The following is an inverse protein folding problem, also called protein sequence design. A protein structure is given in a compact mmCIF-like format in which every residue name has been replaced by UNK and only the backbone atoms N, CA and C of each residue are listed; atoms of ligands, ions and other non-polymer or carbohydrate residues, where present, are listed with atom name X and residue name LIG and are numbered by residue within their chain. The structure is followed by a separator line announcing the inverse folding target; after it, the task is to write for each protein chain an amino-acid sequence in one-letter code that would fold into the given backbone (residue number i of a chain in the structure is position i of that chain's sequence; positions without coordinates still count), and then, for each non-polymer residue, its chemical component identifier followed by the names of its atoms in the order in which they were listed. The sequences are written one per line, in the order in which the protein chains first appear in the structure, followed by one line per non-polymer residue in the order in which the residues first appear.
data_IF_852990113083
#
_entry.id   IF_852990113083
#
_cell.length_a   1.000
_cell.length_b   1.000
_cell.length_c   1.000
_cell.angle_alpha   90.00
_cell.angle_beta   90.00
_cell.angle_gamma   90.00
#
_symmetry.space_group_name_H-M   'P 1'
#
loop_
_entity.id
_entity.type
_entity.pdbx_description
1 polymer ?
#
# COMPACT_ATOMS: atom_id res chain seq x y z
N UNK A 1 33.74 -3.52 -31.44
CA UNK A 1 32.56 -4.29 -31.11
C UNK A 1 31.26 -4.01 -30.07
N UNK A 2 30.19 -3.86 -31.33
CA UNK A 2 29.83 -2.86 -30.85
C UNK A 2 28.39 -3.14 -29.79
N UNK A 3 28.20 -1.99 -29.13
CA UNK A 3 27.28 -1.75 -27.78
C UNK A 3 25.87 -1.64 -28.50
N UNK A 4 25.20 -2.70 -28.63
CA UNK A 4 24.22 -2.83 -29.21
C UNK A 4 23.27 -2.45 -28.30
N UNK A 5 22.12 -1.55 -27.99
CA UNK A 5 20.62 -1.13 -28.51
C UNK A 5 19.94 -2.15 -26.76
N UNK A 6 20.16 -1.04 -25.74
CA UNK A 6 18.85 -1.22 -24.61
C UNK A 6 18.03 -0.55 -25.22
N UNK A 7 16.79 -1.29 -25.87
CA UNK A 7 15.77 -0.58 -25.71
C UNK A 7 14.43 -0.73 -24.60
N UNK A 8 14.86 0.59 -23.99
CA UNK A 8 13.73 0.72 -23.06
C UNK A 8 12.18 0.22 -23.38
N UNK A 9 12.02 -1.32 -22.53
CA UNK A 9 10.53 -1.67 -23.07
C UNK A 9 9.69 -1.03 -21.99
N UNK A 10 9.34 0.11 -22.68
CA UNK A 10 7.83 0.27 -21.93
C UNK A 10 6.71 -0.87 -22.14
N UNK A 11 6.05 -1.12 -21.10
CA UNK A 11 5.23 -2.51 -21.17
C UNK A 11 4.02 -1.19 -22.27
N UNK A 12 3.37 -1.79 -23.18
CA UNK A 12 2.50 -1.41 -23.72
C UNK A 12 1.58 -0.51 -23.08
N UNK A 13 1.84 0.53 -23.45
CA UNK A 13 0.91 1.93 -22.84
C UNK A 13 -0.14 1.57 -24.23
N UNK A 14 -1.69 1.64 -23.16
CA UNK A 14 -2.91 1.42 -24.38
C UNK A 14 -2.79 2.45 -25.84
N UNK A 15 -3.37 1.67 -26.77
CA UNK A 15 -2.87 2.18 -28.02
C UNK A 15 -3.45 3.94 -28.49
N UNK A 16 -4.18 4.34 -27.25
CA UNK A 16 -4.57 5.24 -27.13
C UNK A 16 -3.80 6.26 -26.68
N UNK A 17 -2.55 6.01 -26.25
CA UNK A 17 -1.54 7.12 -25.61
C UNK A 17 -0.33 7.43 -27.03
N UNK A 18 -0.43 6.95 -28.23
CA UNK A 18 1.04 7.33 -29.09
C UNK A 18 0.76 8.69 -29.62
N UNK A 19 0.62 9.24 -29.13
CA UNK A 19 0.84 11.32 -29.66
C UNK A 19 1.25 12.34 -28.94
N UNK A 20 2.75 11.60 -28.20
CA UNK A 20 3.73 12.73 -27.88
C UNK A 20 4.27 12.46 -26.62
N UNK A 21 5.32 11.79 -26.72
CA UNK A 21 6.61 12.44 -25.76
C UNK A 21 7.05 11.21 -24.98
N UNK A 22 8.00 10.44 -26.03
CA UNK A 22 9.21 9.71 -25.62
C UNK A 22 10.33 10.36 -25.17
N UNK A 23 10.36 11.12 -24.11
CA UNK A 23 11.40 11.22 -23.54
C UNK A 23 11.82 10.13 -22.72
N UNK A 24 12.81 9.52 -23.11
CA UNK A 24 13.43 8.20 -22.06
C UNK A 24 14.00 8.87 -20.56
N UNK A 25 13.38 8.53 -19.64
CA UNK A 25 13.73 9.14 -18.36
C UNK A 25 14.63 7.95 -17.90
N UNK A 26 15.69 8.98 -17.36
CA UNK A 26 17.21 8.44 -17.07
C UNK A 26 16.90 9.20 -15.20
N UNK A 27 17.92 7.80 -14.47
CA UNK A 27 17.74 8.59 -12.84
C UNK A 27 19.15 9.79 -13.03
N UNK A 28 19.78 10.22 -14.52
CA UNK A 28 20.71 11.11 -14.27
C UNK A 28 19.63 12.54 -14.79
N UNK A 29 18.48 11.97 -14.50
CA UNK A 29 17.51 13.46 -14.85
C UNK A 29 17.05 14.19 -13.33
N UNK A 30 17.39 13.35 -12.54
CA UNK A 30 17.11 13.37 -11.22
C UNK A 30 18.22 13.64 -10.25
N UNK A 31 17.81 14.64 -9.43
CA UNK A 31 19.14 14.89 -8.38
C UNK A 31 18.57 14.28 -6.68
N UNK A 32 19.50 12.76 -6.56
CA UNK A 32 18.95 12.47 -5.40
C UNK A 32 19.22 12.98 -3.58
N UNK A 33 18.27 13.24 -3.23
CA UNK A 33 18.52 14.42 -1.97
C UNK A 33 18.59 13.31 -0.81
N UNK A 34 17.81 12.80 -0.47
CA UNK A 34 18.10 11.81 0.52
C UNK A 34 17.72 10.23 0.38
N UNK A 35 18.33 9.40 1.28
CA UNK A 35 17.52 7.94 1.36
C UNK A 35 16.34 7.78 2.21
N UNK A 36 14.77 7.56 1.89
CA UNK A 36 14.06 7.39 2.54
C UNK A 36 13.49 6.30 3.42
N UNK A 37 14.02 5.19 2.69
CA UNK A 37 13.75 4.33 3.29
C UNK A 37 14.77 2.84 2.35
N UNK A 38 14.81 1.72 2.77
CA UNK A 38 15.85 0.55 2.79
C UNK A 38 15.52 -0.83 2.95
N UNK A 39 14.90 -2.06 2.39
CA UNK A 39 14.19 -2.97 2.36
C UNK A 39 14.18 -4.44 1.42
N UNK A 40 14.08 -5.34 1.77
CA UNK A 40 14.18 -6.62 0.67
C UNK A 40 14.12 -6.18 -0.64
N UNK A 41 13.15 -5.48 -0.50
CA UNK A 41 12.58 -5.04 -2.19
C UNK A 41 13.07 -3.94 -2.99
N UNK A 42 14.40 -3.08 -2.25
CA UNK A 42 14.88 -2.11 -2.45
C UNK A 42 15.51 -0.84 -2.29
N UNK A 43 15.62 0.02 -2.29
CA UNK A 43 15.71 1.10 -1.76
C UNK A 43 15.17 2.54 -2.29
N UNK A 44 14.78 3.31 -1.41
CA UNK A 44 13.59 4.44 -1.79
C UNK A 44 14.14 5.57 -1.61
N UNK A 45 14.28 6.20 -2.34
CA UNK A 45 15.12 7.65 -2.46
C UNK A 45 14.07 9.16 -2.69
N UNK A 46 14.21 10.41 -1.62
CA UNK A 46 13.40 11.47 -2.17
C UNK A 46 14.21 12.05 -3.20
N UNK A 47 13.77 12.26 -4.49
CA UNK A 47 14.36 12.74 -5.47
C UNK A 47 13.93 14.35 -6.02
N UNK A 48 14.60 15.13 -6.87
CA UNK A 48 14.53 15.98 -7.30
C UNK A 48 14.20 16.17 -8.79
N UNK A 49 13.46 16.31 -9.64
CA UNK A 49 13.79 16.17 -11.09
C UNK A 49 14.53 17.22 -11.65
N UNK A 50 15.34 17.35 -12.04
CA UNK A 50 16.66 18.49 -12.63
C UNK A 50 15.48 19.62 -13.50
N UNK A 51 15.07 19.40 -13.68
CA UNK A 51 14.20 20.64 -15.21
C UNK A 51 13.11 20.95 -14.47
N UNK A 52 12.16 20.46 -13.94
CA UNK A 52 10.56 20.89 -13.20
C UNK A 52 10.99 21.16 -12.05
N UNK A 53 11.95 20.69 -11.40
CA UNK A 53 12.21 20.84 -9.57
C UNK A 53 10.77 20.36 -8.87
N UNK A 54 10.21 19.14 -9.47
CA UNK A 54 9.22 18.40 -8.46
C UNK A 54 10.23 17.44 -8.27
N UNK A 55 9.38 16.82 -6.76
CA UNK A 55 10.01 16.14 -5.82
C UNK A 55 9.26 14.57 -6.11
N UNK A 56 9.84 13.59 -6.55
CA UNK A 56 9.44 12.31 -6.28
C UNK A 56 10.30 11.16 -5.00
N UNK A 57 9.49 10.46 -5.04
CA UNK A 57 10.29 8.58 -4.60
C UNK A 57 10.48 7.99 -5.45
N UNK A 58 11.83 7.82 -5.65
CA UNK A 58 12.34 6.64 -6.77
C UNK A 58 12.41 5.33 -5.66
N UNK A 59 11.67 4.14 -5.87
CA UNK A 59 12.38 2.72 -5.91
C UNK A 59 13.24 2.21 -6.59
N UNK A 60 14.50 1.73 -6.01
CA UNK A 60 15.69 1.10 -6.71
C UNK A 60 15.23 -0.03 -6.50
N UNK A 61 15.49 -1.48 -6.89
CA UNK A 61 15.73 -2.62 -6.90
C UNK A 61 16.76 -3.11 -8.02
N UNK A 62 17.50 -3.52 -7.43
CA UNK A 62 19.03 -4.24 -7.83
C UNK A 62 18.28 -5.41 -8.71
N UNK A 63 18.35 -5.37 -9.83
CA UNK A 63 18.28 -6.34 -10.83
C UNK A 63 19.62 -7.42 -10.79
N UNK A 64 20.65 -7.43 -9.76
CA UNK A 64 21.69 -8.06 -9.80
C UNK A 64 21.97 -9.56 -8.62
N UNK A 65 21.06 -8.66 -7.80
CA UNK A 65 20.04 -9.72 -6.51
C UNK A 65 19.34 -11.17 -7.40
N UNK A 66 20.19 -12.29 -6.95
CA UNK A 66 19.35 -13.62 -7.19
C UNK A 66 17.99 -13.63 -7.09
N UNK A 67 17.80 -13.44 -5.86
CA UNK A 67 16.42 -13.54 -5.35
C UNK A 67 15.58 -12.50 -6.05
N UNK A 68 16.11 -10.89 -6.40
CA UNK A 68 15.19 -9.85 -7.87
C UNK A 68 15.13 -10.82 -9.03
N UNK A 69 15.97 -11.66 -9.21
CA UNK A 69 15.71 -12.67 -10.75
C UNK A 69 15.22 -13.45 -10.58
N UNK A 70 14.57 -14.51 -9.25
CA UNK A 70 13.50 -15.17 -9.19
C UNK A 70 12.53 -14.73 -8.91
N UNK A 71 12.33 -13.40 -8.41
CA UNK A 71 11.01 -12.18 -8.56
C UNK A 71 10.64 -11.59 -9.57
N UNK A 72 11.54 -11.70 -10.79
CA UNK A 72 10.94 -10.88 -11.87
C UNK A 72 9.22 -10.87 -12.40
N UNK A 73 8.29 -11.56 -12.12
CA UNK A 73 7.39 -12.36 -12.57
C UNK A 73 6.32 -11.13 -11.45
N UNK A 74 6.67 -10.96 -10.22
CA UNK A 74 6.02 -10.14 -9.13
C UNK A 74 6.17 -8.77 -9.29
N UNK A 75 7.86 -8.53 -9.73
CA UNK A 75 7.80 -7.15 -10.23
C UNK A 75 7.12 -6.56 -11.68
N UNK A 76 7.27 -7.58 -12.33
CA UNK A 76 5.81 -6.96 -13.80
C UNK A 76 4.76 -6.92 -13.33
N UNK A 77 4.02 -7.58 -12.32
CA UNK A 77 3.08 -7.65 -11.64
C UNK A 77 2.37 -6.34 -10.15
N UNK A 78 3.46 -6.03 -10.11
CA UNK A 78 3.31 -4.91 -9.35
C UNK A 78 3.52 -3.22 -9.99
N UNK A 79 3.94 -3.48 -11.06
CA UNK A 79 4.44 -2.44 -11.82
C UNK A 79 2.64 -2.27 -12.23
N UNK A 80 1.93 -3.28 -13.06
CA UNK A 80 1.04 -3.68 -13.89
C UNK A 80 0.39 -3.11 -12.54
N UNK A 81 0.13 -3.66 -11.94
CA UNK A 81 -0.89 -3.70 -10.78
C UNK A 81 -1.01 -2.12 -10.25
N UNK A 82 0.10 -1.33 -9.71
CA UNK A 82 0.39 -0.15 -9.64
C UNK A 82 -0.56 1.09 -10.42
N UNK A 83 0.12 0.67 -12.34
CA UNK A 83 -0.74 1.62 -13.15
C UNK A 83 -1.96 1.54 -13.17
N UNK A 84 -3.02 0.46 -12.89
CA UNK A 84 -4.16 0.34 -12.47
C UNK A 84 -5.09 1.22 -11.75
N UNK A 85 -4.04 1.15 -10.58
CA UNK A 85 -4.83 1.92 -9.09
C UNK A 85 -4.46 3.14 -9.18
N UNK A 86 -5.52 3.83 -9.31
CA UNK A 86 -5.74 5.36 -8.90
C UNK A 86 -6.94 5.97 -7.78
N UNK A 87 -5.98 5.83 -6.83
CA UNK A 87 -6.91 6.33 -5.69
C UNK A 87 -6.27 7.34 -4.52
N UNK A 88 -6.88 8.55 -4.30
CA UNK A 88 -6.48 8.96 -3.15
C UNK A 88 -5.96 8.61 -2.08
N UNK A 89 -6.37 7.65 -1.40
CA UNK A 89 -5.67 6.83 -0.74
C UNK A 89 -4.43 5.59 -0.97
N UNK A 90 -4.17 5.61 -2.21
CA UNK A 90 -2.94 4.96 -2.37
C UNK A 90 -1.87 5.75 -3.13
N UNK A 91 -0.75 5.32 -2.75
CA UNK A 91 0.46 5.80 -3.19
C UNK A 91 0.43 5.64 -4.94
N UNK A 92 0.07 7.10 -5.55
CA UNK A 92 0.76 6.84 -7.26
C UNK A 92 1.75 6.43 -7.80
N UNK A 93 1.66 5.51 -8.47
CA UNK A 93 2.94 5.70 -9.43
C UNK A 93 2.67 6.14 -10.82
N UNK A 94 3.82 7.06 -10.76
CA UNK A 94 3.91 8.18 -12.64
C UNK A 94 4.88 7.68 -13.76
N UNK A 95 5.62 6.68 -13.51
CA UNK A 95 6.26 6.07 -14.72
C UNK A 95 7.09 4.54 -13.82
N UNK A 96 7.68 4.20 -14.74
CA UNK A 96 8.88 3.21 -13.84
C UNK A 96 9.99 3.05 -15.23
N UNK A 97 11.28 3.27 -14.93
CA UNK A 97 12.53 3.07 -16.24
C UNK A 97 13.39 2.19 -15.88
N UNK A 98 14.49 1.39 -16.32
CA UNK A 98 15.33 0.76 -16.07
C UNK A 98 16.75 1.14 -16.92
N UNK A 99 17.65 0.40 -15.93
CA UNK A 99 19.08 0.20 -16.58
C UNK A 99 19.99 -0.65 -16.47
N UNK A 100 20.63 -0.77 -16.74
CA UNK A 100 21.57 -2.85 -16.72
C UNK A 100 21.24 -2.91 -15.34
N UNK A 101 21.45 -2.08 -14.50
CA UNK A 101 21.35 -2.45 -12.67
C UNK A 101 20.17 -2.65 -12.20
N UNK A 102 19.37 -1.75 -12.40
CA UNK A 102 18.11 -1.54 -11.23
C UNK A 102 17.54 -1.37 -12.33
N UNK A 103 15.72 -1.57 -11.51
CA UNK A 103 14.69 -1.01 -12.10
C UNK A 103 14.18 0.00 -11.29
N UNK A 104 13.36 1.28 -11.26
CA UNK A 104 13.13 2.40 -10.69
C UNK A 104 11.55 2.20 -11.14
N UNK A 105 10.81 3.17 -10.15
CA UNK A 105 9.56 3.36 -9.56
C UNK A 105 9.64 4.72 -9.30
N UNK A 106 8.78 5.21 -10.45
CA UNK A 106 8.91 6.61 -10.11
C UNK A 106 7.31 7.01 -9.10
N UNK A 107 7.16 7.06 -7.88
CA UNK A 107 5.90 7.42 -7.51
C UNK A 107 5.88 8.80 -6.64
N UNK A 108 4.87 8.91 -5.94
CA UNK A 108 4.38 10.44 -4.94
C UNK A 108 5.11 10.21 -4.30
N UNK A 109 5.94 11.19 -4.08
CA UNK A 109 6.20 11.46 -2.35
C UNK A 109 5.54 12.34 -1.57
N UNK A 110 5.57 10.99 -0.46
CA UNK A 110 4.83 11.32 1.08
C UNK A 110 5.67 11.97 1.92
N UNK A 111 5.51 13.19 2.76
CA UNK A 111 6.12 14.39 3.07
C UNK A 111 6.28 13.73 4.48
N UNK A 112 5.12 13.02 5.25
CA UNK A 112 5.72 12.77 6.81
C UNK A 112 5.83 11.80 6.94
N UNK A 113 6.16 10.60 6.19
CA UNK A 113 6.87 9.10 6.22
C UNK A 113 5.31 8.12 6.26
N UNK A 114 6.08 7.17 7.43
CA UNK A 114 5.09 6.06 7.33
C UNK A 114 4.49 6.42 9.05
N UNK A 115 3.66 5.45 9.12
CA UNK A 115 2.68 5.99 10.11
C UNK A 115 3.66 4.93 11.30
N UNK A 116 4.37 3.95 11.22
CA UNK A 116 5.15 3.06 12.18
C UNK A 116 6.18 4.42 12.84
N UNK A 117 6.55 5.25 11.93
CA UNK A 117 7.31 6.34 12.71
C UNK A 117 6.73 7.44 13.51
N UNK A 118 5.05 7.54 13.99
CA UNK A 118 3.85 7.83 14.32
C UNK A 118 3.75 7.04 15.80
N UNK A 119 3.91 5.74 15.81
CA UNK A 119 3.60 4.98 16.98
C UNK A 119 4.86 5.57 18.09
N UNK A 120 4.60 5.98 19.17
CA UNK A 120 5.12 5.87 20.22
C UNK A 120 6.03 5.30 20.88
N UNK A 121 7.47 5.49 20.99
CA UNK A 121 8.06 4.51 21.46
C UNK A 121 8.06 4.58 22.76
N UNK A 122 7.70 4.83 23.74
CA UNK A 122 6.93 5.17 25.00
C UNK A 122 5.60 4.46 24.85
N UNK A 123 6.10 3.16 24.73
CA UNK A 123 4.18 1.87 25.21
C UNK A 123 3.07 2.73 26.18
N UNK A 124 3.59 3.73 27.10
CA UNK A 124 2.51 4.07 27.66
C UNK A 124 1.97 5.60 26.80
N UNK A 125 2.32 6.22 26.27
CA UNK A 125 1.52 6.86 25.19
C UNK A 125 0.84 6.19 24.29
N UNK A 126 0.24 7.27 23.37
CA UNK A 126 -0.92 6.33 22.36
C UNK A 126 -1.16 7.70 21.41
N UNK A 127 -1.60 7.06 20.22
CA UNK A 127 -2.17 8.35 19.11
C UNK A 127 -3.56 8.43 20.02
N UNK A 128 -3.85 9.62 19.42
CA UNK A 128 -5.41 10.03 19.77
C UNK A 128 -6.58 9.25 18.77
N UNK A 129 -7.54 8.70 19.43
CA UNK A 129 -8.69 7.96 18.59
C UNK A 129 -9.30 8.58 17.38
N UNK A 130 -8.96 9.95 17.18
CA UNK A 130 -9.35 10.53 16.02
C UNK A 130 -8.09 10.44 14.87
N UNK A 131 -7.40 10.46 15.31
CA UNK A 131 -6.28 10.37 14.44
C UNK A 131 -6.11 8.48 13.99
N UNK A 132 -6.25 8.11 14.96
CA UNK A 132 -6.25 6.21 14.47
C UNK A 132 -7.51 5.94 13.21
N UNK A 133 -8.74 6.54 13.72
CA UNK A 133 -9.77 6.49 12.67
C UNK A 133 -9.99 6.84 11.55
N UNK A 134 -9.15 8.73 11.56
CA UNK A 134 -9.04 8.78 9.80
C UNK A 134 -7.74 7.97 9.30
N UNK A 135 -6.93 7.01 9.95
CA UNK A 135 -5.97 6.40 9.03
C UNK A 135 -6.68 5.46 8.99
N UNK A 136 -7.44 4.59 9.81
CA UNK A 136 -7.82 3.45 9.49
C UNK A 136 -9.47 3.48 8.28
N UNK A 137 -9.96 4.81 8.40
CA UNK A 137 -10.98 5.40 7.41
C UNK A 137 -10.47 4.99 6.07
N UNK A 138 -9.44 5.92 6.09
CA UNK A 138 -8.41 5.83 4.71
C UNK A 138 -7.92 4.51 3.81
N UNK A 139 -7.21 3.59 5.16
CA UNK A 139 -6.82 2.25 4.70
C UNK A 139 -8.36 1.42 3.82
N UNK A 140 -9.35 1.35 4.93
CA UNK A 140 -10.78 0.40 4.41
C UNK A 140 -10.86 1.36 2.99
N UNK A 141 -10.84 2.72 2.65
CA UNK A 141 -11.45 3.32 1.50
C UNK A 141 -10.44 2.74 0.61
N UNK A 142 -9.00 3.05 0.62
CA UNK A 142 -8.22 2.09 -0.48
C UNK A 142 -8.30 0.75 -0.41
N UNK A 143 -8.46 -0.41 0.16
CA UNK A 143 -9.03 -1.72 0.28
C UNK A 143 -9.82 -1.92 -0.70
N UNK A 144 -10.81 -0.99 -0.10
CA UNK A 144 -12.46 -1.15 -0.97
C UNK A 144 -12.26 -0.97 -2.20
N UNK A 145 -11.95 -0.03 -2.91
CA UNK A 145 -11.68 0.33 -4.31
C UNK A 145 -10.68 -0.98 -4.38
N UNK A 146 -9.23 -1.81 -4.26
CA UNK A 146 -8.81 -2.50 -4.79
C UNK A 146 -9.48 -3.99 -4.80
N UNK A 147 -10.33 -3.98 -3.64
CA UNK A 147 -11.26 -5.49 -3.63
C UNK A 147 -12.04 -5.04 -4.96
N UNK A 148 -12.50 -3.57 -5.42
CA UNK A 148 -13.56 -4.10 -6.34
C UNK A 148 -13.51 -3.75 -7.53
N UNK A 149 -12.46 -3.41 -7.82
CA UNK A 149 -11.39 -3.72 -8.99
C UNK A 149 -11.75 -4.99 -9.94
N UNK A 150 -11.36 -5.10 -11.51
CA UNK A 150 -11.61 -6.04 -12.16
C UNK A 150 -10.07 -6.63 -12.98
N UNK A 151 -9.68 -7.62 -12.73
CA UNK A 151 -10.34 -8.54 -11.49
C UNK A 151 -9.40 -7.79 -10.46
N UNK A 152 -10.32 -7.96 -8.75
CA UNK A 152 -9.61 -7.55 -7.64
C UNK A 152 -8.54 -7.93 -7.41
N UNK A 153 -8.02 -6.75 -6.61
CA UNK A 153 -6.53 -6.72 -5.96
C UNK A 153 -6.51 -7.30 -4.35
N UNK A 154 -5.66 -8.08 -3.95
CA UNK A 154 -5.48 -8.17 -3.05
C UNK A 154 -4.13 -7.46 -2.06
N UNK A 155 -4.01 -6.89 -1.15
CA UNK A 155 -2.78 -6.43 -1.32
C UNK A 155 -1.53 -6.59 -0.21
N UNK A 156 -2.03 -7.65 0.65
CA UNK A 156 -1.43 -8.76 1.87
C UNK A 156 -0.62 -8.04 2.98
N UNK A 157 -0.10 -6.77 2.41
CA UNK A 157 1.00 -6.56 3.54
C UNK A 157 0.54 -5.48 3.56
N UNK A 158 0.04 -4.93 4.01
CA UNK A 158 -0.96 -3.95 5.31
C UNK A 158 -0.70 -3.58 6.83
N UNK A 159 0.18 -2.76 6.75
CA UNK A 159 1.23 -2.46 8.42
C UNK A 159 1.34 -1.32 8.36
N UNK A 160 1.74 -0.67 9.67
CA UNK A 160 2.29 0.80 9.80
C UNK A 160 3.33 1.14 8.62
N UNK A 161 4.27 0.57 8.16
CA UNK A 161 5.25 0.76 7.73
C UNK A 161 4.72 0.78 5.98
N UNK A 162 3.72 0.58 5.73
CA UNK A 162 3.21 0.53 4.35
C UNK A 162 2.13 1.34 4.22
N UNK A 163 1.87 2.25 5.34
CA UNK A 163 1.06 3.39 4.98
C UNK A 163 1.73 4.31 5.48
N UNK A 164 1.41 5.47 4.49
CA UNK A 164 2.23 6.57 4.49
C UNK A 164 1.04 7.52 4.77
N UNK A 165 1.90 8.89 5.51
CA UNK A 165 0.83 10.41 6.00
C UNK A 165 1.31 11.74 5.26
N UNK A 166 0.63 12.09 4.24
CA UNK A 166 0.62 12.91 3.54
C UNK A 166 -0.12 14.26 4.52
N UNK A 167 -0.77 15.45 4.00
CA UNK A 167 -0.71 16.76 5.01
C UNK A 167 -2.06 16.31 5.00
N UNK A 168 -2.69 17.15 5.96
CA UNK A 168 -3.96 17.00 6.69
C UNK A 168 -4.33 15.58 7.05
N UNK A 169 -2.99 14.54 7.53
CA UNK A 169 -3.22 13.79 8.02
C UNK A 169 -3.93 12.58 7.19
N UNK A 170 -3.97 12.82 5.68
CA UNK A 170 -4.46 12.08 4.79
C UNK A 170 -3.78 10.53 4.79
N UNK A 171 -3.82 9.25 4.49
CA UNK A 171 -3.30 7.83 4.71
C UNK A 171 -3.37 7.19 3.28
N UNK A 172 -2.33 6.64 3.18
CA UNK A 172 -1.82 6.51 1.45
C UNK A 172 -1.34 4.98 2.05
N UNK A 173 -2.07 4.44 1.08
CA UNK A 173 -1.56 2.60 0.88
C UNK A 173 -0.18 2.70 0.31
N UNK A 174 0.44 1.76 0.71
CA UNK A 174 2.05 1.68 -0.52
C UNK A 174 2.78 0.58 -0.67
N UNK A 175 3.31 -0.28 -1.64
CA UNK A 175 3.71 -1.19 -1.32
C UNK A 175 3.28 -2.36 -1.76
N UNK A 176 3.35 -2.73 -3.10
CA UNK A 176 2.35 -3.94 -3.85
C UNK A 176 3.17 -4.72 -4.47
N UNK A 177 4.27 -4.99 -3.76
CA UNK A 177 5.31 -6.22 -3.72
C UNK A 177 4.65 -7.49 -3.74
N UNK A 178 3.63 -7.79 -3.09
CA UNK A 178 2.69 -8.91 -2.25
C UNK A 178 1.61 -9.00 -2.87
N UNK A 179 1.30 -7.84 -3.52
CA UNK A 179 -0.03 -7.99 -4.03
C UNK A 179 -0.40 -8.64 -5.21
N UNK A 180 -1.68 -9.38 -5.41
CA UNK A 180 -2.41 -10.34 -6.43
C UNK A 180 -3.63 -10.00 -6.94
N UNK A 181 -3.54 -10.83 -7.96
CA UNK A 181 -5.50 -10.66 -8.59
C UNK A 181 -5.53 -11.65 -8.26
N UNK A 182 -7.26 -12.17 -8.04
CA UNK A 182 -7.34 -13.05 -7.08
C UNK A 182 -8.18 -13.90 -8.54
N UNK A 183 -8.24 -13.96 -9.75
CA UNK A 183 -8.31 -14.88 -10.79
C UNK A 183 -6.88 -15.94 -11.27
N UNK A 184 -5.69 -15.75 -10.50
CA UNK A 184 -5.07 -16.92 -10.64
C UNK A 184 -4.89 -18.03 -9.37
N UNK A 185 -6.05 -19.19 -10.41
CA UNK A 185 -6.05 -20.30 -9.62
C UNK A 185 -4.85 -21.14 -9.24
N UNK A 186 -4.01 -20.44 -9.07
CA UNK A 186 -2.96 -20.90 -8.03
C UNK A 186 -3.06 -21.25 -6.50
N UNK A 187 -3.05 -22.29 -5.93
CA UNK A 187 -3.44 -22.60 -4.92
C UNK A 187 -2.20 -22.03 -3.76
N UNK A 188 -2.59 -20.68 -3.50
CA UNK A 188 -1.56 -20.00 -2.75
C UNK A 188 -1.85 -20.48 -1.42
N UNK A 189 -0.42 -20.93 -1.04
CA UNK A 189 0.11 -21.23 -0.02
C UNK A 189 1.36 -20.57 0.64
N UNK A 190 1.64 -19.64 -0.33
CA UNK A 190 3.10 -19.09 -0.08
C UNK A 190 2.45 -17.97 1.55
N UNK A 191 3.42 -18.60 2.93
CA UNK A 191 3.54 -17.79 3.26
C UNK A 191 4.34 -16.14 3.72
N UNK A 192 3.70 -15.09 3.05
CA UNK A 192 4.23 -13.87 2.85
C UNK A 192 3.98 -13.05 3.97
N UNK A 193 4.37 -11.90 4.19
CA UNK A 193 4.34 -11.20 4.99
C UNK A 193 5.07 -10.75 6.41
N UNK A 194 4.54 -9.73 7.36
CA UNK A 194 5.48 -9.49 8.78
C UNK A 194 4.44 -10.73 9.61
N UNK A 195 5.04 -11.62 9.79
CA UNK A 195 4.48 -12.58 11.09
C UNK A 195 3.23 -12.56 11.79
N UNK A 196 3.72 -10.98 12.79
CA UNK A 196 2.54 -10.49 13.54
C UNK A 196 0.89 -10.06 12.63
N UNK A 197 0.77 -9.71 11.33
CA UNK A 197 0.02 -9.12 10.47
C UNK A 197 -0.50 -10.66 10.13
N UNK A 198 -0.17 -11.94 9.96
CA UNK A 198 -0.75 -12.84 9.04
C UNK A 198 -2.34 -13.33 9.92
N UNK A 199 -2.97 -13.21 8.40
CA UNK A 199 -4.20 -14.01 8.59
C UNK A 199 -3.74 -15.43 9.37
N UNK A 200 -4.76 -15.98 10.14
CA UNK A 200 -4.93 -17.38 10.54
C UNK A 200 -4.94 -18.52 9.39
N UNK A 201 -5.53 -18.61 8.26
CA UNK A 201 -5.79 -18.93 7.00
C UNK A 201 -4.20 -19.00 6.38
N UNK A 202 -3.34 -17.81 6.41
CA UNK A 202 -2.27 -18.11 6.18
C UNK A 202 -0.85 -18.93 6.89
N UNK A 203 -1.64 -18.50 8.21
CA UNK A 203 -0.55 -19.19 9.27
C UNK A 203 -0.93 -20.95 8.98
N UNK A 204 -2.15 -21.44 9.11
CA UNK A 204 -2.27 -22.79 8.13
C UNK A 204 -2.13 -23.15 7.12
N UNK A 205 -1.88 -22.52 6.41
CA UNK A 205 -1.30 -22.73 4.96
C UNK A 205 -2.68 -23.08 4.21
N UNK A 206 -3.47 -22.81 4.13
CA UNK A 206 -4.73 -22.81 3.45
C UNK A 206 -5.02 -21.76 2.60
N UNK A 207 -5.71 -22.08 1.47
CA UNK A 207 -6.14 -20.97 0.61
C UNK A 207 -6.94 -19.74 0.78
N UNK A 208 -6.69 -18.73 0.34
CA UNK A 208 -7.48 -17.80 1.07
C UNK A 208 -7.40 -16.91 -0.08
N UNK A 209 -8.13 -15.88 0.33
CA UNK A 209 -8.85 -14.69 -0.60
C UNK A 209 -8.82 -12.96 -0.02
N UNK A 210 -9.33 -12.22 -0.55
CA UNK A 210 -9.38 -10.96 0.01
C UNK A 210 -9.47 -10.54 1.70
N UNK A 211 -10.60 -11.25 2.08
CA UNK A 211 -10.47 -11.27 3.79
C UNK A 211 -9.32 -11.38 4.56
N UNK A 212 -7.76 -11.87 4.12
CA UNK A 212 -6.69 -11.35 4.36
C UNK A 212 -6.57 -10.04 4.66
N UNK A 213 -6.81 -9.00 3.93
CA UNK A 213 -6.79 -7.72 3.94
C UNK A 213 -7.19 -7.19 5.66
N UNK A 214 -8.66 -7.70 5.56
CA UNK A 214 -9.52 -7.38 6.63
C UNK A 214 -9.19 -7.70 7.91
N UNK A 215 -8.22 -8.62 7.69
CA UNK A 215 -7.55 -9.44 8.85
C UNK A 215 -6.46 -8.30 9.36
N UNK A 216 -5.74 -7.89 8.38
CA UNK A 216 -4.58 -6.73 8.90
C UNK A 216 -5.32 -5.83 9.12
N UNK A 217 -6.32 -4.79 8.36
CA UNK A 217 -6.91 -4.19 9.72
C UNK A 217 -7.29 -4.19 10.62
N UNK A 218 -7.52 -4.71 10.67
CA UNK A 218 -7.63 -5.09 12.85
C UNK A 218 -6.86 -5.63 13.53
N UNK A 219 -5.56 -5.75 13.15
CA UNK A 219 -4.33 -5.84 13.45
C UNK A 219 -3.43 -4.42 13.17
N UNK A 220 -3.86 -3.43 12.39
CA UNK A 220 -3.42 -2.06 12.12
C UNK A 220 -4.24 -0.98 13.02
N UNK A 221 -5.44 -1.70 13.27
CA UNK A 221 -6.17 -1.01 14.36
C UNK A 221 -5.71 -0.93 15.51
N UNK A 222 -5.80 -2.29 16.14
CA UNK A 222 -4.82 -2.41 17.55
C UNK A 222 -4.09 -2.27 17.64
N UNK A 223 -3.13 -2.25 16.68
CA UNK A 223 -1.56 -1.41 16.97
C UNK A 223 -1.86 0.32 17.34
N UNK A 224 -2.74 1.09 16.39
CA UNK A 224 -2.33 2.62 16.62
C UNK A 224 -3.38 2.75 17.26
N UNK A 225 -4.06 1.82 18.36
CA UNK A 225 -4.92 2.35 19.47
C UNK A 225 -4.00 1.99 21.15
N UNK A 226 -3.11 1.12 20.42
CA UNK A 226 -2.53 0.07 21.27
C UNK A 226 -1.32 0.81 21.79
N UNK A 227 -0.42 1.08 20.76
CA UNK A 227 0.87 1.09 20.27
C UNK A 227 1.69 -0.49 20.53
N UNK A 228 0.77 -1.40 20.43
CA UNK A 228 1.34 -3.19 20.46
C UNK A 228 0.57 -3.58 19.63
N UNK A 229 1.17 -4.78 19.18
CA UNK A 229 0.50 -5.54 18.18
C UNK A 229 -0.80 -6.58 18.95
N UNK A 230 -1.39 -7.14 18.47
CA UNK A 230 -2.85 -7.79 19.66
C UNK A 230 -2.50 -9.22 19.68
N UNK A 231 -0.98 -10.01 18.84
CA UNK A 231 -0.55 -11.14 19.33
C UNK A 231 0.80 -11.19 19.54
N UNK A 232 1.39 -12.04 20.41
CA UNK A 232 2.45 -11.84 20.79
C UNK A 232 2.85 -13.19 20.78
N UNK A 233 4.16 -13.26 20.71
CA UNK A 233 5.44 -15.05 20.85
C UNK A 233 6.68 -14.73 20.76
N UNK A 234 7.38 -15.76 21.59
CA UNK A 234 8.63 -15.80 21.75
C UNK A 234 9.35 -16.36 19.88
N UNK A 235 8.66 -16.71 19.39
CA UNK A 235 8.83 -17.83 18.61
C UNK A 235 7.23 -17.70 17.53
N UNK A 236 7.20 -18.19 15.94
CA UNK A 236 6.65 -18.28 15.08
C UNK A 236 5.61 -19.70 16.08
N UNK A 237 5.77 -19.97 16.36
CA UNK A 237 4.94 -21.05 16.79
C UNK A 237 3.87 -21.10 18.05
N UNK A 238 4.75 -20.10 18.91
CA UNK A 238 4.09 -19.44 19.69
C UNK A 238 3.18 -19.03 19.23
N UNK A 239 3.51 -17.51 18.63
CA UNK A 239 2.66 -16.90 17.61
C UNK A 239 1.40 -17.17 17.04
N UNK A 240 1.68 -18.47 16.23
CA UNK A 240 0.62 -18.93 15.53
C UNK A 240 -0.46 -19.69 16.65
N UNK A 241 0.02 -20.29 17.99
CA UNK A 241 -1.17 -20.50 18.73
C UNK A 241 -1.99 -19.36 18.97
N UNK A 242 -1.05 -18.69 19.65
CA UNK A 242 -2.38 -17.04 20.34
C UNK A 242 -3.02 -16.61 18.93
N UNK A 243 -2.86 -16.61 18.07
CA UNK A 243 -3.48 -16.14 16.53
C UNK A 243 -4.59 -17.19 16.88
N UNK A 244 -4.93 -18.46 16.29
CA UNK A 244 -5.34 -19.67 16.25
C UNK A 244 -6.41 -19.42 17.28
N UNK A 245 -6.22 -19.23 18.52
CA UNK A 245 -6.47 -18.60 19.79
C UNK A 245 -7.42 -18.00 20.38
N UNK A 246 -7.08 -16.81 19.10
CA UNK A 246 -7.37 -15.31 19.53
C UNK A 246 -7.36 -14.33 20.56
N UNK A 247 -5.55 -14.84 21.70
CA UNK A 247 -5.30 -14.28 22.86
C UNK A 247 -4.97 -13.10 22.38
N UNK A 248 -5.75 -12.20 22.77
CA UNK A 248 -5.53 -10.69 22.69
C UNK A 248 -5.35 -10.48 23.78
N UNK A 249 -4.24 -9.68 24.36
CA UNK A 249 -3.83 -8.61 25.33
C UNK A 249 -4.40 -7.12 24.85
N UNK A 250 -5.86 -7.19 25.88
CA UNK A 250 -6.55 -6.05 25.99
C UNK A 250 -6.19 -5.11 26.70
N UNK A 251 -5.78 -3.85 26.53
CA UNK A 251 -5.43 -3.03 27.31
C UNK A 251 -6.57 -2.85 28.10
N UNK A 252 -6.61 -2.30 30.09
CA UNK A 252 -7.60 -2.10 30.22
C UNK A 252 -8.65 -0.43 30.06
N UNK A 253 -7.61 0.04 29.54
CA UNK A 253 -8.38 2.07 29.33
C UNK A 253 -8.27 1.80 27.18
N UNK A 254 -8.53 0.48 26.59
CA UNK A 254 -8.64 0.51 25.23
C UNK A 254 -10.25 1.30 24.53
N UNK A 255 -10.27 2.59 24.09
CA UNK A 255 -11.78 3.29 23.07
C UNK A 255 -12.71 1.94 23.22
N UNK A 256 -13.54 1.86 23.90
CA UNK A 256 -14.71 0.95 23.58
C UNK A 256 -15.47 0.88 21.99
N UNK A 257 -15.49 1.59 21.58
CA UNK A 257 -16.18 1.94 19.53
C UNK A 257 -14.58 1.00 18.98
N UNK A 258 -13.30 1.34 19.45
CA UNK A 258 -12.18 0.57 18.97
C UNK A 258 -12.13 -0.78 19.16
N UNK A 259 -12.14 -1.39 20.67
CA UNK A 259 -12.82 -2.44 20.77
C UNK A 259 -13.76 -3.59 20.11
N UNK A 260 -14.58 -3.03 19.97
CA UNK A 260 -16.03 -3.43 19.37
C UNK A 260 -16.01 -3.37 17.79
N UNK A 261 -15.16 -2.58 17.18
CA UNK A 261 -14.66 -2.76 15.79
C UNK A 261 -13.62 -4.22 15.61
N UNK A 262 -12.49 -3.82 16.00
CA UNK A 262 -11.25 -4.88 16.32
C UNK A 262 -11.95 -6.13 16.51
N UNK A 263 -13.08 -6.47 17.47
CA UNK A 263 -13.64 -7.94 17.85
C UNK A 263 -14.36 -8.10 16.47
N UNK A 264 -15.16 -7.42 15.34
CA UNK A 264 -15.88 -7.63 14.86
C UNK A 264 -15.25 -8.12 13.39
N UNK A 265 -13.93 -7.45 13.31
CA UNK A 265 -12.68 -7.64 12.35
C UNK A 265 -11.89 -9.09 12.41
N UNK A 266 -10.98 -9.37 13.67
CA UNK A 266 -10.51 -10.22 14.09
C UNK A 266 -11.17 -11.44 14.59
N UNK A 267 -11.52 -12.55 13.37
CA UNK A 267 -12.36 -13.89 13.55
C UNK A 267 -11.65 -14.55 12.99
N UNK A 268 -11.62 -15.58 12.94
CA UNK A 268 -10.77 -17.56 12.75
C UNK A 268 -11.36 -17.39 11.37
N UNK A 269 -12.75 -17.17 10.73
CA UNK A 269 -13.47 -17.72 9.95
C UNK A 269 -13.58 -16.18 8.93
N UNK A 270 -12.77 -15.93 8.00
CA UNK A 270 -12.62 -14.98 7.26
C UNK A 270 -14.53 -14.51 6.60
N UNK A 271 -15.23 -15.41 6.51
CA UNK A 271 -16.55 -14.87 6.11
C UNK A 271 -17.25 -14.26 7.67
N UNK A 272 -16.78 -14.23 8.78
CA UNK A 272 -17.64 -13.69 10.07
C UNK A 272 -16.57 -12.15 10.00
N UNK A 273 -15.70 -11.85 9.27
CA UNK A 273 -14.56 -10.78 9.39
C UNK A 273 -16.02 -9.81 8.65
N UNK A 274 -16.16 -8.46 9.74
CA UNK A 274 -17.18 -7.47 9.22
C UNK A 274 -16.21 -6.86 8.00
N UNK A 275 -17.60 -6.85 6.53
CA UNK A 275 -17.19 -6.26 5.50
C UNK A 275 -16.81 -5.02 5.61
N UNK A 276 -16.07 -4.30 4.77
CA UNK A 276 -15.28 -3.06 4.49
C UNK A 276 -16.65 -1.97 4.56
N UNK A 277 -17.96 -1.81 3.97
CA UNK A 277 -18.74 -1.43 3.88
C UNK A 277 -19.10 -1.40 5.12
N UNK A 278 -19.53 -1.79 5.80
CA UNK A 278 -20.16 -2.02 7.76
C UNK A 278 -18.68 -1.76 8.26
N UNK A 279 -17.36 -1.76 8.26
CA UNK A 279 -16.86 -1.41 8.77
C UNK A 279 -16.90 0.71 9.07
N UNK A 280 -16.82 0.92 7.20
CA UNK A 280 -17.40 2.46 7.12
C UNK A 280 -18.02 3.38 7.74
N UNK A 281 -18.91 2.30 8.25
CA UNK A 281 -20.68 2.50 9.06
C UNK A 281 -20.07 2.48 10.25
N UNK A 282 -19.11 2.46 11.17
CA UNK A 282 -19.45 2.11 12.16
C UNK A 282 -19.05 3.03 13.12
N UNK A 283 -19.50 3.07 14.35
CA UNK A 283 -19.70 3.87 15.43
C UNK A 283 -17.64 4.84 15.67
N UNK A 284 -16.75 3.97 15.44
CA UNK A 284 -15.16 4.22 15.42
C UNK A 284 -15.05 5.37 14.53
N UNK A 285 -15.61 5.17 13.13
CA UNK A 285 -15.55 5.74 12.13
C UNK A 285 -16.22 7.07 12.29
N UNK A 286 -17.54 6.72 12.02
CA UNK A 286 -18.54 8.27 11.85
C UNK A 286 -18.30 8.87 12.84
N UNK A 287 -17.77 8.73 13.98
CA UNK A 287 -18.02 9.80 14.90
C UNK A 287 -16.65 10.85 14.99
N UNK A 288 -15.82 10.91 14.20
CA UNK A 288 -14.86 11.36 13.79
C UNK A 288 -14.60 11.95 12.36
N UNK A 289 -15.88 11.12 11.33
CA UNK A 289 -15.51 11.65 10.29
C UNK A 289 -16.34 13.19 9.55
N UNK A 290 -16.19 13.89 9.73
CA UNK A 290 -17.10 15.41 8.96
C UNK A 290 -18.29 14.74 8.52
N UNK A 291 -19.87 15.52 8.37
CA UNK A 291 -20.45 15.79 7.56
C UNK A 291 -20.30 15.87 6.08
N UNK A 292 -19.15 16.50 6.00
CA UNK A 292 -18.56 17.00 4.74
C UNK A 292 -17.76 16.03 3.91
N UNK A 293 -17.44 14.92 4.71
CA UNK A 293 -16.26 13.98 3.61
C UNK A 293 -17.67 12.64 4.12
N UNK A 294 -18.37 12.02 4.15
CA UNK A 294 -19.37 11.21 4.39
C UNK A 294 -19.79 11.04 2.79
N UNK A 295 -19.76 11.69 2.02
CA UNK A 295 -20.39 11.06 0.77
C UNK A 295 -19.27 10.97 0.09
N UNK A 296 -17.67 11.04 0.40
CA UNK A 296 -16.91 10.46 -0.61
C UNK A 296 -16.44 9.38 -0.33
N UNK A 297 -17.42 8.48 0.81
CA UNK A 297 -17.10 7.38 0.73
C UNK A 297 -18.02 6.42 0.18
N UNK A 298 -17.96 6.94 -0.99
CA UNK A 298 -18.86 5.69 -2.19
C UNK A 298 -17.68 6.07 -2.86
N UNK A 299 -17.51 4.56 -3.73
CA UNK A 299 -16.71 4.11 -4.59
C UNK A 299 -16.72 5.15 -5.78
N UNK A 300 -15.75 5.33 -6.16
CA UNK A 300 -15.62 5.77 -7.82
C UNK A 300 -15.82 4.94 -9.03
N UNK A 301 -16.72 4.98 -9.09
CA UNK A 301 -17.81 3.78 -10.18
C UNK A 301 -16.78 4.41 -11.50
N UNK A 302 -16.10 3.93 -12.27
CA UNK A 302 -15.59 4.44 -13.86
C UNK A 302 -14.82 5.59 -14.06
N UNK A 303 -13.81 5.79 -12.77
CA UNK A 303 -12.58 6.65 -13.23
C UNK A 303 -11.46 5.88 -14.34
N UNK A 304 -12.00 6.32 -15.79
CA UNK A 304 -11.08 6.29 -16.94
C UNK A 304 -9.73 6.33 -16.85
N UNK A 305 -8.87 5.82 -17.06
CA UNK A 305 -7.47 6.34 -16.72
C UNK A 305 -6.90 6.85 -18.10
N UNK A 306 -6.56 7.77 -17.77
CA UNK A 306 -5.57 8.57 -18.84
C UNK A 306 -3.94 8.75 -18.57
N UNK A 307 -3.29 8.33 -19.47
CA UNK A 307 -2.06 8.00 -19.14
C UNK A 307 -1.66 10.00 -18.68
N UNK A 308 -0.22 10.13 -17.98
CA UNK A 308 0.51 11.39 -17.82
C UNK A 308 0.99 11.64 -18.88
N UNK A 309 0.82 12.89 -19.33
CA UNK A 309 1.60 13.40 -20.63
C UNK A 309 2.39 14.50 -19.87
N UNK A 310 3.59 14.63 -19.89
CA UNK A 310 4.58 15.52 -19.55
C UNK A 310 4.01 17.04 -20.86
N UNK A 311 3.51 17.75 -20.32
CA UNK A 311 3.11 18.67 -21.26
C UNK A 311 4.58 19.58 -21.69
N UNK A 312 4.83 19.78 -22.71
CA UNK A 312 6.19 20.42 -23.07
C UNK A 312 5.19 22.24 -23.11
N UNK A 313 4.46 22.32 -22.77
CA UNK A 313 3.96 23.85 -22.75
C UNK A 313 4.13 24.34 -21.44
N UNK A 314 3.81 23.87 -20.21
CA UNK A 314 3.91 23.83 -18.99
C UNK A 314 4.64 23.18 -18.21
N UNK A 315 5.98 22.90 -17.99
CA UNK A 315 7.43 22.37 -17.10
C UNK A 315 6.72 22.12 -15.98
N UNK A 316 5.68 23.02 -15.01
CA UNK A 316 5.71 23.11 -13.42
C UNK A 316 4.03 22.13 -12.93
N UNK A 317 3.33 21.77 -14.26
CA UNK A 317 2.54 20.89 -13.73
C UNK A 317 2.18 19.88 -14.48
N UNK A 318 2.21 18.67 -13.56
CA UNK A 318 1.90 17.39 -13.97
C UNK A 318 0.22 17.55 -13.50
N UNK A 319 -0.64 17.53 -14.67
CA UNK A 319 -2.16 17.79 -15.00
C UNK A 319 -2.18 16.67 -15.52
N UNK A 320 -3.71 15.69 -15.00
CA UNK A 320 -4.51 14.67 -15.44
C UNK A 320 -4.88 15.89 -16.42
N UNK A 321 -4.88 15.23 -17.67
CA UNK A 321 -6.54 15.65 -18.72
C UNK A 321 -7.54 15.16 -17.85
N UNK A 322 -8.54 16.10 -17.58
CA UNK A 322 -9.73 15.91 -17.41
C UNK A 322 -10.66 15.41 -18.99
N UNK A 323 -10.83 14.35 -18.92
CA UNK A 323 -11.89 14.01 -19.78
C UNK A 323 -13.46 14.23 -19.22
#
# INVERSE_FOLDING_TARGET
MELNNVKSRFLPIPESAEKGLEREVKITDFDILKELGSGSFGTVYLVRHKETKAEYAIKAIDKRNKTNQEEKPYFRREVEVMYKVHHQNVVKLFGHFEDNNYCYFIMEYISKGNVYNLLPTDKKKRLSTKVCSYIIRDIISAVYFLHNMKPPIIHRDIKPENVLLGDGLVAKLTDFGWSNYMQDNEKRTTVCGTPIYLAPEIMEEKPHDEAVDLWCIGVLLFELVTANPPFLGNDLDTLKENVLKLKINWPKDINVDAKNLIMKILKLDPKQRLPLEDMMKHPFITKFTPDSVKHLIKPVEGAKYEPFIISKDDPKTWVPKQI
#
